data_IF_028358081685
#
_entry.id   IF_028358081685
#
_cell.length_a   1.000
_cell.length_b   1.000
_cell.length_c   1.000
_cell.angle_alpha   90.00
_cell.angle_beta   90.00
_cell.angle_gamma   90.00
#
_symmetry.space_group_name_H-M   'P 1'
#
loop_
_entity.id
_entity.type
_entity.pdbx_description
1 polymer ?
#
# COMPACT_ATOMS: atom_id res chain seq x y z
N UNK A 1 -4.96 17.23 -8.39
CA UNK A 1 -6.07 16.15 -7.82
C UNK A 1 -5.07 14.98 -9.13
N UNK A 2 -5.16 15.34 -10.28
CA UNK A 2 -4.78 14.84 -11.24
C UNK A 2 -3.06 13.73 -11.43
N UNK A 3 -2.05 14.62 -10.84
CA UNK A 3 -1.40 14.38 -10.59
C UNK A 3 -1.42 12.97 -9.04
N UNK A 4 -2.13 13.32 -7.94
CA UNK A 4 -2.35 12.33 -7.14
C UNK A 4 -3.06 10.91 -7.32
N UNK A 5 -3.59 11.69 -8.35
CA UNK A 5 -4.71 10.13 -8.95
C UNK A 5 -3.56 8.91 -10.28
N UNK A 6 -2.38 10.13 -10.86
CA UNK A 6 -1.17 9.21 -11.29
C UNK A 6 -0.95 8.69 -10.41
N UNK A 7 -0.41 9.25 -9.22
CA UNK A 7 1.01 8.59 -8.41
C UNK A 7 0.22 7.30 -7.53
N UNK A 8 -1.16 7.44 -7.27
CA UNK A 8 -1.93 6.45 -7.18
C UNK A 8 -2.21 5.12 -7.71
N UNK A 9 -2.49 5.23 -9.33
CA UNK A 9 -2.59 4.58 -9.88
C UNK A 9 -0.85 3.85 -10.19
N UNK A 10 0.08 4.29 -10.59
CA UNK A 10 1.41 4.09 -10.49
C UNK A 10 1.92 3.31 -9.26
N UNK A 11 1.41 3.57 -7.94
CA UNK A 11 1.69 2.49 -6.42
C UNK A 11 0.84 1.19 -7.14
N UNK A 12 -0.62 1.74 -6.99
CA UNK A 12 -1.11 0.06 -7.62
C UNK A 12 -0.86 -0.70 -8.84
N UNK A 13 -0.07 0.01 -9.56
CA UNK A 13 0.43 -1.04 -10.79
C UNK A 13 1.77 -1.73 -10.57
N UNK A 14 2.25 -0.90 -9.81
CA UNK A 14 3.82 -1.57 -9.06
C UNK A 14 3.79 -2.33 -8.47
N UNK A 15 2.33 -2.31 -7.39
CA UNK A 15 2.26 -3.60 -6.17
C UNK A 15 1.65 -4.45 -7.09
N UNK A 16 0.72 -4.49 -8.21
CA UNK A 16 0.73 -5.51 -9.06
C UNK A 16 1.39 -6.76 -9.80
N UNK A 17 2.57 -5.83 -10.11
CA UNK A 17 3.37 -6.09 -10.61
C UNK A 17 4.71 -7.40 -10.02
N UNK A 18 5.01 -6.26 -9.07
CA UNK A 18 5.43 -6.66 -7.33
C UNK A 18 4.59 -7.99 -7.13
N UNK A 19 3.45 -8.62 -7.28
CA UNK A 19 2.74 -9.28 -6.51
C UNK A 19 2.77 -10.43 -8.07
N UNK A 20 2.94 -10.47 -9.29
CA UNK A 20 2.78 -11.18 -9.79
C UNK A 20 4.42 -11.45 -10.50
N UNK A 21 5.14 -10.57 -10.49
CA UNK A 21 6.51 -11.22 -10.88
C UNK A 21 7.35 -11.63 -9.51
N UNK A 22 7.34 -10.99 -8.68
CA UNK A 22 7.68 -11.81 -6.86
C UNK A 22 7.42 -12.23 -5.79
N UNK A 23 6.03 -12.31 -6.41
CA UNK A 23 5.29 -13.31 -5.27
C UNK A 23 4.85 -12.80 -4.17
N UNK A 24 5.03 -10.86 -4.32
CA UNK A 24 5.31 -10.32 -2.85
C UNK A 24 3.35 -9.53 -3.12
N UNK A 25 2.87 -10.14 -1.62
CA UNK A 25 1.80 -9.86 -1.40
C UNK A 25 1.40 -8.04 -1.53
N UNK A 26 -0.06 -7.79 -2.10
CA UNK A 26 -0.51 -6.53 -1.97
C UNK A 26 -0.43 -5.40 -0.78
N UNK A 27 -0.31 -4.34 -0.41
CA UNK A 27 -0.30 -3.86 0.72
C UNK A 27 -1.55 -4.41 1.27
N UNK A 28 -2.84 -3.86 0.98
CA UNK A 28 -4.07 -4.45 1.76
C UNK A 28 -4.19 -5.99 2.29
N UNK A 29 -3.47 -7.08 1.06
CA UNK A 29 -3.34 -8.45 2.02
C UNK A 29 -2.13 -8.44 3.14
N UNK A 30 -1.08 -7.50 3.34
CA UNK A 30 0.08 -7.63 4.31
C UNK A 30 -1.08 -6.55 5.48
N UNK A 31 -1.66 -5.49 4.99
CA UNK A 31 -2.71 -4.93 6.72
C UNK A 31 -3.84 -6.22 6.75
N UNK A 32 -4.48 -7.11 5.80
CA UNK A 32 -5.54 -7.69 6.65
C UNK A 32 -4.30 -8.53 7.17
N UNK A 33 -3.71 -9.33 6.94
CA UNK A 33 -2.68 -10.62 7.76
C UNK A 33 -2.39 -10.11 9.17
N UNK A 34 -2.24 -9.17 8.94
CA UNK A 34 -1.84 -8.41 10.51
C UNK A 34 -3.02 -7.80 11.44
N UNK A 35 -4.20 -7.77 10.77
CA UNK A 35 -5.40 -7.26 11.47
C UNK A 35 -5.99 -8.25 11.91
N UNK A 36 -6.46 -9.03 10.38
CA UNK A 36 -7.68 -9.87 10.74
C UNK A 36 -7.01 -11.17 12.27
N UNK A 37 -6.68 -11.65 12.50
CA UNK A 37 -6.13 -12.60 13.54
C UNK A 37 -6.64 -11.57 15.20
N UNK A 38 -6.75 -10.68 14.75
CA UNK A 38 -7.30 -9.84 16.42
C UNK A 38 -8.91 -9.47 16.17
N UNK A 39 -9.20 -9.82 14.80
CA UNK A 39 -10.81 -10.05 14.79
C UNK A 39 -11.45 -10.92 15.20
N UNK A 40 -12.18 -11.20 16.05
CA UNK A 40 -13.14 -12.59 16.81
C UNK A 40 -13.89 -12.71 15.54
N UNK A 41 -14.02 -14.60 15.60
CA UNK A 41 -14.66 -15.04 14.75
C UNK A 41 -15.94 -14.70 14.74
N UNK A 42 -17.03 -14.22 16.05
CA UNK A 42 -18.72 -13.85 15.90
C UNK A 42 -18.48 -12.71 15.27
N UNK A 43 -17.36 -11.79 15.18
CA UNK A 43 -17.55 -10.18 14.97
C UNK A 43 -17.25 -10.90 13.14
N UNK A 44 -16.18 -11.71 12.66
CA UNK A 44 -15.86 -11.64 11.22
C UNK A 44 -17.17 -12.05 10.54
N UNK A 45 -17.51 -13.00 11.40
CA UNK A 45 -19.03 -13.88 10.33
C UNK A 45 -20.59 -13.27 10.26
N UNK A 46 -20.17 -12.28 11.54
CA UNK A 46 -21.36 -11.13 11.53
C UNK A 46 -20.91 -10.35 10.65
N UNK A 47 -20.18 -9.84 10.46
CA UNK A 47 -19.63 -8.65 9.31
C UNK A 47 -19.51 -9.60 7.85
N UNK A 48 -19.46 -10.88 7.91
CA UNK A 48 -19.92 -11.16 6.66
C UNK A 48 -21.13 -11.65 6.27
N UNK A 49 -21.90 -11.77 7.15
CA UNK A 49 -23.72 -11.77 7.24
C UNK A 49 -24.41 -10.88 6.53
N UNK A 50 -23.42 -9.08 6.85
CA UNK A 50 -24.03 -8.53 6.58
C UNK A 50 -23.17 -8.09 5.41
N UNK A 51 -22.67 -8.33 5.14
CA UNK A 51 -21.64 -7.67 3.67
C UNK A 51 -22.62 -8.81 2.53
N UNK A 52 -22.90 -9.64 2.53
CA UNK A 52 -24.18 -10.84 1.97
C UNK A 52 -23.17 -11.66 1.42
N UNK A 53 -22.03 -12.25 2.36
CA UNK A 53 -21.28 -13.48 2.54
C UNK A 53 -19.88 -12.97 1.94
N UNK A 54 -19.08 -14.43 1.85
CA UNK A 54 -17.60 -13.84 2.16
C UNK A 54 -17.27 -13.71 0.32
N UNK A 55 -18.02 -14.34 -0.36
CA UNK A 55 -17.66 -13.67 -1.85
C UNK A 55 -17.72 -12.64 -2.13
N UNK A 56 -18.92 -11.42 -1.45
CA UNK A 56 -19.18 -10.23 -2.05
C UNK A 56 -17.87 -9.38 -0.69
N UNK A 57 -17.79 -9.98 0.22
CA UNK A 57 -16.96 -9.41 1.33
C UNK A 57 -15.15 -9.52 0.66
N UNK A 58 -15.19 -10.23 -0.47
CA UNK A 58 -13.48 -10.42 -1.07
C UNK A 58 -13.69 -9.64 -2.25
N UNK A 59 -14.68 -9.53 -3.02
CA UNK A 59 -14.89 -8.69 -4.05
C UNK A 59 -14.44 -7.47 -3.71
N UNK A 60 -15.37 -6.67 -2.55
CA UNK A 60 -15.15 -5.46 -2.01
C UNK A 60 -14.18 -5.36 -1.25
N UNK A 61 -13.56 -6.01 -0.43
CA UNK A 61 -12.08 -5.96 -0.10
C UNK A 61 -10.78 -5.50 -1.47
N UNK A 62 -11.54 -6.36 -2.38
CA UNK A 62 -10.50 -6.12 -3.21
C UNK A 62 -10.56 -4.65 -4.25
N UNK A 63 -11.77 -4.01 -4.73
CA UNK A 63 -12.33 -3.13 -5.33
C UNK A 63 -12.21 -1.91 -4.13
N UNK A 64 -12.29 -2.16 -2.99
CA UNK A 64 -12.02 -0.72 -1.89
C UNK A 64 -10.52 -0.41 -1.83
N UNK A 65 -9.90 -1.78 -1.95
CA UNK A 65 -8.08 -1.68 -2.11
C UNK A 65 -7.66 -0.57 -2.98
N UNK A 66 -8.31 -0.71 -4.61
CA UNK A 66 -7.81 0.19 -5.23
C UNK A 66 -8.13 2.06 -5.48
N UNK A 67 -9.42 1.89 -4.57
CA UNK A 67 -10.24 3.31 -4.56
C UNK A 67 -9.04 3.77 -3.09
N UNK A 68 -8.69 3.01 -2.18
CA UNK A 68 -7.65 3.47 -0.84
C UNK A 68 -6.63 4.26 -1.75
N UNK A 69 -5.61 3.30 -2.42
CA UNK A 69 -4.56 3.83 -2.74
C UNK A 69 -4.65 5.03 -3.67
N UNK A 70 -5.92 4.87 -4.50
CA UNK A 70 -6.10 5.98 -5.48
C UNK A 70 -6.12 7.78 -4.25
N UNK A 71 -7.24 7.09 -3.48
CA UNK A 71 -7.73 8.37 -2.09
C UNK A 71 -6.47 8.87 -1.73
N UNK A 72 -5.62 7.40 -1.32
CA UNK A 72 -4.16 8.41 -0.81
C UNK A 72 -3.55 8.57 -1.81
N UNK A 73 -2.98 8.72 -2.57
CA UNK A 73 -2.34 9.27 -3.94
C UNK A 73 -3.02 10.97 -3.81
N UNK A 74 -4.46 10.71 -3.79
CA UNK A 74 -5.39 12.29 -3.83
C UNK A 74 -4.95 13.34 -2.83
N UNK A 75 -4.86 12.64 -1.90
CA UNK A 75 -4.69 13.20 -0.32
C UNK A 75 -3.11 13.46 -0.13
N UNK A 76 -2.54 12.87 -0.59
CA UNK A 76 -0.80 13.16 -0.79
C UNK A 76 0.03 14.28 -1.50
N UNK A 77 -0.87 14.46 -2.66
CA UNK A 77 -0.80 15.21 -3.58
C UNK A 77 -1.23 16.63 -3.02
N UNK A 78 -2.33 16.40 -2.34
CA UNK A 78 -2.88 17.85 -1.77
C UNK A 78 -1.98 18.32 -0.58
N UNK A 79 -1.32 17.40 -0.01
CA UNK A 79 -0.37 17.93 1.30
C UNK A 79 1.06 18.14 0.18
N UNK A 80 1.36 17.59 -0.79
CA UNK A 80 2.64 17.77 -1.48
C UNK A 80 2.60 18.96 -1.97
N UNK A 81 1.10 19.73 -2.75
CA UNK A 81 0.70 20.89 -3.01
C UNK A 81 1.07 21.68 -1.99
N UNK A 82 1.43 21.69 -0.41
CA UNK A 82 1.48 23.34 -0.11
C UNK A 82 2.91 23.34 0.38
N UNK A 83 4.09 22.13 -0.21
CA UNK A 83 5.51 22.14 0.44
C UNK A 83 6.19 23.48 -1.15
N UNK A 84 6.94 24.28 -0.96
CA UNK A 84 7.84 24.92 -1.72
C UNK A 84 9.21 24.90 -1.31
N UNK A 85 10.14 24.87 0.04
CA UNK A 85 11.33 25.17 0.28
C UNK A 85 11.43 23.49 0.87
N UNK A 86 12.74 23.08 0.66
CA UNK A 86 13.17 21.70 1.03
C UNK A 86 12.29 20.30 0.53
N UNK A 87 11.66 20.37 -0.80
CA UNK A 87 11.09 19.46 -0.72
C UNK A 87 11.08 18.22 -0.85
N UNK A 88 12.35 17.81 -1.41
CA UNK A 88 13.07 16.55 -1.90
C UNK A 88 13.60 16.15 -0.85
N UNK A 89 14.11 17.18 0.08
CA UNK A 89 14.24 16.09 1.51
C UNK A 89 12.57 16.11 2.73
N UNK A 90 11.86 16.60 2.18
CA UNK A 90 10.57 16.38 3.09
C UNK A 90 10.22 15.00 2.39
N UNK A 91 9.94 14.96 0.83
CA UNK A 91 9.32 13.72 -0.01
C UNK A 91 10.42 12.22 0.73
N UNK A 92 11.68 12.70 0.97
CA UNK A 92 12.07 11.70 1.11
C UNK A 92 11.97 11.13 2.66
N UNK A 93 12.36 12.55 3.86
CA UNK A 93 11.40 12.22 5.01
C UNK A 93 10.53 11.26 5.12
N UNK A 94 9.25 11.67 4.92
CA UNK A 94 7.94 11.43 4.08
C UNK A 94 7.98 9.67 3.83
N UNK A 95 8.67 9.52 2.62
CA UNK A 95 8.85 7.93 2.26
C UNK A 95 9.43 7.51 3.46
N UNK A 96 10.74 7.46 3.94
CA UNK A 96 11.21 7.07 4.59
C UNK A 96 10.32 6.75 6.09
N UNK A 97 9.89 8.07 6.20
CA UNK A 97 9.44 7.53 7.97
C UNK A 97 7.96 6.63 7.45
N UNK A 98 7.38 6.63 6.25
CA UNK A 98 6.05 5.89 5.89
C UNK A 98 7.05 4.65 5.82
N UNK A 99 7.53 4.28 5.27
CA UNK A 99 8.57 2.85 4.79
C UNK A 99 8.68 2.26 6.25
N UNK A 100 9.12 2.85 7.52
CA UNK A 100 9.78 2.38 8.98
C UNK A 100 8.59 2.15 9.27
N UNK A 101 7.57 3.05 9.34
CA UNK A 101 5.89 2.83 9.73
C UNK A 101 5.44 1.91 9.36
N UNK A 102 5.43 1.56 8.19
CA UNK A 102 4.89 0.27 7.88
C UNK A 102 5.96 -0.76 8.19
N UNK A 103 7.12 -1.19 7.87
CA UNK A 103 7.99 -2.08 8.48
C UNK A 103 7.45 -2.47 9.99
N UNK A 104 7.35 -1.86 10.80
CA UNK A 104 7.06 -1.63 12.02
C UNK A 104 5.57 -1.97 12.81
N UNK A 105 4.89 -1.78 11.35
CA UNK A 105 2.78 -2.39 11.54
C UNK A 105 2.69 -3.61 11.41
N UNK A 106 3.38 -3.49 9.98
CA UNK A 106 3.16 -4.99 8.96
C UNK A 106 4.01 -5.84 9.88
N UNK A 107 5.28 -5.86 10.33
CA UNK A 107 5.88 -7.10 11.22
C UNK A 107 4.26 -7.62 11.93
N UNK A 108 4.67 -9.37 11.87
CA UNK A 108 5.33 -10.15 11.25
C UNK A 108 4.80 -10.50 9.48
N UNK A 109 3.66 -10.02 9.16
CA UNK A 109 3.12 -10.60 7.89
C UNK A 109 4.20 -10.07 6.60
N UNK A 110 5.07 -9.23 6.96
CA UNK A 110 5.85 -8.93 5.50
C UNK A 110 6.62 -10.70 4.97
N UNK A 111 6.63 -11.77 6.15
CA UNK A 111 7.12 -13.01 5.79
C UNK A 111 6.32 -13.57 4.84
N UNK A 112 5.56 -13.18 4.50
CA UNK A 112 4.29 -13.80 3.27
C UNK A 112 5.04 -13.76 2.06
N UNK A 113 5.33 -14.76 1.29
CA UNK A 113 5.38 -14.93 -0.26
C UNK A 113 4.80 -15.67 -0.97
N UNK A 114 4.46 -15.34 -2.11
CA UNK A 114 3.74 -16.70 -3.15
C UNK A 114 4.16 -17.39 -3.80
N UNK A 115 5.31 -17.18 -4.23
CA UNK A 115 6.41 -17.84 -4.71
C UNK A 115 7.44 -19.16 -3.95
N UNK A 116 7.01 -18.71 -2.54
CA UNK A 116 7.44 -20.12 -1.73
C UNK A 116 8.66 -19.66 -0.92
N UNK A 117 9.21 -18.25 -1.08
CA UNK A 117 10.39 -17.53 -0.62
C UNK A 117 10.25 -18.32 1.13
N UNK A 118 11.61 -18.33 1.74
CA UNK A 118 11.56 -18.57 2.80
C UNK A 118 11.57 -17.51 3.75
N UNK A 119 11.10 -17.14 5.10
CA UNK A 119 10.56 -16.18 5.40
C UNK A 119 11.28 -14.90 5.55
N UNK A 120 12.88 -14.76 6.13
CA UNK A 120 14.14 -13.85 5.79
C UNK A 120 13.59 -13.06 4.49
N UNK A 121 13.97 -14.21 3.75
CA UNK A 121 14.07 -13.54 1.82
C UNK A 121 12.76 -12.90 1.42
N UNK A 122 11.37 -13.56 1.91
CA UNK A 122 9.85 -12.96 1.81
C UNK A 122 10.36 -11.63 2.10
N UNK A 123 10.36 -11.08 3.68
CA UNK A 123 10.63 -10.17 4.28
C UNK A 123 11.41 -9.03 3.92
N UNK A 124 12.56 -9.33 3.21
CA UNK A 124 13.83 -8.10 2.71
C UNK A 124 13.06 -8.39 1.54
N UNK A 125 12.64 -8.91 0.50
CA UNK A 125 11.42 -8.50 -0.79
C UNK A 125 10.56 -7.51 -0.52
N UNK A 126 9.74 -7.79 0.48
CA UNK A 126 8.29 -7.03 0.88
C UNK A 126 8.96 -6.12 1.34
N UNK A 127 9.91 -6.02 1.91
CA UNK A 127 10.37 -4.23 3.07
C UNK A 127 10.64 -3.87 1.41
N UNK A 128 11.81 -4.07 1.25
CA UNK A 128 12.37 -3.61 -0.31
C UNK A 128 11.21 -3.08 -1.32
N UNK A 129 9.73 -4.08 -1.52
CA UNK A 129 9.04 -3.83 -2.56
C UNK A 129 8.29 -2.38 -2.42
N UNK A 130 8.25 -2.38 -0.98
CA UNK A 130 7.74 -1.44 -0.33
C UNK A 130 8.06 -0.04 -0.59
N UNK A 131 9.36 0.15 -0.03
CA UNK A 131 10.02 1.23 -0.50
C UNK A 131 10.28 1.37 -1.29
N UNK A 132 10.28 0.87 -2.79
CA UNK A 132 10.09 1.18 -4.23
C UNK A 132 8.77 1.61 -4.27
N UNK A 133 7.77 1.53 -3.58
CA UNK A 133 6.10 1.93 -4.20
C UNK A 133 5.73 3.21 -3.15
N UNK A 134 6.98 3.23 -1.83
CA UNK A 134 6.72 4.86 -1.44
C UNK A 134 7.70 5.78 -2.25
N UNK A 135 8.97 5.29 -2.91
CA UNK A 135 9.79 6.11 -3.52
C UNK A 135 8.94 6.31 -4.88
N UNK A 136 8.28 5.44 -5.94
CA UNK A 136 7.23 5.80 -6.53
C UNK A 136 6.21 6.78 -6.52
N UNK A 137 5.43 6.79 -5.22
CA UNK A 137 4.76 7.58 -4.75
C UNK A 137 4.83 8.66 -4.93
N UNK A 138 5.96 9.02 -4.64
CA UNK A 138 7.09 10.72 -4.42
C UNK A 138 7.76 11.09 -5.40
N UNK A 139 7.91 10.40 -6.27
CA UNK A 139 8.52 10.69 -7.71
C UNK A 139 7.46 10.91 -8.53
N UNK A 140 6.42 10.45 -8.82
CA UNK A 140 5.29 10.55 -9.66
C UNK A 140 4.62 11.74 -9.30
N UNK A 141 4.61 12.05 -7.51
CA UNK A 141 4.06 13.50 -7.43
C UNK A 141 4.65 14.73 -7.25
N UNK A 142 6.21 14.37 -7.46
CA UNK A 142 6.94 15.28 -7.96
C UNK A 142 7.21 15.54 -9.12
N UNK A 143 7.43 14.31 -9.92
CA UNK A 143 6.97 14.63 -11.50
C UNK A 143 5.92 15.42 -12.17
N UNK A 144 4.77 15.15 -11.60
CA UNK A 144 3.80 15.47 -12.11
C UNK A 144 3.32 17.01 -11.76
N UNK A 145 3.78 17.58 -10.88
CA UNK A 145 3.80 18.98 -10.27
C UNK A 145 4.49 19.70 -11.05
N UNK A 146 5.77 19.32 -11.81
CA UNK A 146 6.58 20.07 -12.27
C UNK A 146 6.19 20.41 -13.41
N UNK A 147 4.94 19.61 -14.42
CA UNK A 147 4.04 19.87 -15.59
C UNK A 147 2.95 20.51 -15.22
N UNK A 148 2.72 20.81 -14.22
CA UNK A 148 1.29 21.45 -13.53
C UNK A 148 1.36 22.90 -12.97
#
# INVERSE_FOLDING_TARGET
>A
MIGGVLAGLAVLLGSLVARVALGVPLPVELVSDRFLPFVPVRVFVALLGVVGGPVLAKELAFYSSFLILIGIGVLAARGYARIDRHRLAILAGVALSSWLVALAVLWPALASNYHGLPPDAARALAAGTLAVLFVLLAGVLDLTRRYT
#
